data_IF_085808645188
#
_entry.id   IF_085808645188
#
_cell.length_a   1.000
_cell.length_b   1.000
_cell.length_c   1.000
_cell.angle_alpha   90.00
_cell.angle_beta   90.00
_cell.angle_gamma   90.00
#
_symmetry.space_group_name_H-M   'P 1'
#
loop_
_entity.id
_entity.type
_entity.pdbx_description
1 polymer ?
#
# COMPACT_ATOMS: atom_id res chain seq x y z
N UNK A 1 18.80 4.17 78.68
CA UNK A 1 18.27 3.95 77.94
C UNK A 1 17.69 2.89 76.90
N UNK A 2 18.10 1.69 77.47
CA UNK A 2 17.80 0.23 77.15
C UNK A 2 16.22 0.28 77.80
N UNK A 3 15.71 0.89 79.36
CA UNK A 3 14.25 0.17 79.49
C UNK A 3 13.11 1.15 78.29
N UNK A 4 13.47 2.76 78.14
CA UNK A 4 12.66 2.81 77.50
C UNK A 4 12.12 2.70 75.62
N UNK A 5 13.18 1.59 75.51
CA UNK A 5 12.96 0.98 73.93
C UNK A 5 12.00 0.24 74.32
N UNK A 6 12.74 -0.54 75.77
CA UNK A 6 11.36 -2.16 76.35
C UNK A 6 9.95 -1.66 76.03
N UNK A 7 9.74 -0.20 77.11
CA UNK A 7 8.50 -0.47 77.27
C UNK A 7 7.76 0.64 76.15
N UNK A 8 8.46 0.55 74.86
CA UNK A 8 7.95 1.34 73.60
C UNK A 8 7.35 0.27 72.88
N UNK A 9 8.48 -0.70 72.74
CA UNK A 9 8.40 -2.57 72.48
C UNK A 9 6.94 -2.85 73.21
N UNK A 10 6.98 -3.32 74.00
CA UNK A 10 5.66 -3.85 74.15
C UNK A 10 4.16 -3.15 74.49
N UNK A 11 4.11 -2.12 73.95
CA UNK A 11 2.93 -0.77 74.11
C UNK A 11 2.72 -1.17 72.62
N UNK A 12 3.68 -1.31 71.50
CA UNK A 12 3.37 -1.34 70.05
C UNK A 12 2.75 -2.97 69.80
N UNK A 13 3.35 -4.10 70.68
CA UNK A 13 2.89 -5.36 70.51
C UNK A 13 1.50 -5.25 71.36
N UNK A 14 1.59 -5.03 72.03
CA UNK A 14 -0.06 -4.74 72.58
C UNK A 14 -1.46 -4.33 71.86
N UNK A 15 -0.69 -3.04 70.74
CA UNK A 15 -1.59 -2.71 69.70
C UNK A 15 -1.48 -3.27 69.02
N UNK A 16 -0.92 -4.12 68.22
CA UNK A 16 -0.66 -4.74 66.89
C UNK A 16 -1.35 -6.27 67.70
N UNK A 17 -1.81 -6.63 69.07
CA UNK A 17 -2.37 -7.58 68.96
C UNK A 17 -4.22 -7.53 69.67
N UNK A 18 -4.24 -6.42 70.09
CA UNK A 18 -5.47 -5.23 70.07
C UNK A 18 -6.30 -5.95 68.79
N UNK A 19 -5.36 -5.19 67.68
CA UNK A 19 -5.59 -5.10 65.76
C UNK A 19 -6.25 -6.72 65.43
N UNK A 20 -5.51 -7.47 66.18
CA UNK A 20 -5.95 -9.01 65.24
C UNK A 20 -6.67 -9.34 65.76
N UNK A 21 -7.17 -9.15 66.91
CA UNK A 21 -8.08 -9.89 67.92
C UNK A 21 -9.39 -9.66 67.76
N UNK A 22 -9.74 -8.39 66.64
CA UNK A 22 -10.91 -7.79 66.42
C UNK A 22 -11.71 -8.86 65.39
N UNK A 23 -12.57 -9.66 65.58
CA UNK A 23 -13.42 -11.00 65.59
C UNK A 23 -13.59 -10.29 63.69
N UNK A 24 -13.66 -10.86 62.86
CA UNK A 24 -13.84 -10.55 61.64
C UNK A 24 -15.45 -10.71 62.01
N UNK A 25 -16.46 -10.19 62.21
CA UNK A 25 -17.76 -10.15 62.48
C UNK A 25 -18.42 -10.83 61.15
N UNK A 26 -19.22 -11.53 61.15
CA UNK A 26 -19.71 -12.17 60.13
C UNK A 26 -20.15 -11.35 58.73
N UNK A 27 -20.51 -10.04 58.94
CA UNK A 27 -21.16 -8.55 58.05
C UNK A 27 -20.11 -8.31 57.34
N UNK A 28 -18.43 -8.76 58.62
CA UNK A 28 -17.37 -8.39 57.19
C UNK A 28 -16.94 -9.35 56.34
N UNK A 29 -17.10 -10.15 56.45
CA UNK A 29 -16.61 -11.76 55.85
C UNK A 29 -17.80 -11.41 54.27
N UNK A 30 -19.39 -11.24 54.58
CA UNK A 30 -19.87 -11.41 53.77
C UNK A 30 -19.70 -9.98 52.88
N UNK A 31 -19.29 -9.10 53.26
CA UNK A 31 -18.73 -7.59 52.44
C UNK A 31 -17.71 -8.09 51.51
N UNK A 32 -16.53 -8.85 52.21
CA UNK A 32 -15.43 -9.06 51.88
C UNK A 32 -15.64 -9.89 50.12
N UNK A 33 -16.55 -11.03 50.29
CA UNK A 33 -17.47 -12.16 49.61
C UNK A 33 -17.64 -11.43 48.68
N UNK A 34 -18.93 -10.28 48.99
CA UNK A 34 -19.61 -9.64 48.03
C UNK A 34 -19.06 -9.03 47.33
N UNK A 35 -17.82 -8.22 47.64
CA UNK A 35 -16.86 -7.40 46.54
C UNK A 35 -16.01 -8.32 45.57
N UNK A 36 -15.62 -9.04 46.18
CA UNK A 36 -14.84 -10.20 45.25
C UNK A 36 -15.65 -10.54 44.21
N UNK A 37 -16.55 -10.93 44.20
CA UNK A 37 -17.71 -11.83 43.01
C UNK A 37 -18.06 -10.42 42.46
N UNK A 38 -18.49 -8.99 42.90
CA UNK A 38 -18.59 -7.97 42.13
C UNK A 38 -17.12 -7.64 41.15
N UNK A 39 -16.08 -8.04 41.75
CA UNK A 39 -14.74 -7.39 41.12
C UNK A 39 -14.59 -8.87 40.09
N UNK A 40 -15.08 -10.04 40.45
CA UNK A 40 -14.71 -10.95 39.28
C UNK A 40 -15.80 -10.80 37.92
N UNK A 41 -17.11 -10.50 38.50
CA UNK A 41 -17.94 -10.42 37.46
C UNK A 41 -17.95 -8.71 36.29
N UNK A 42 -16.87 -8.03 37.21
CA UNK A 42 -16.37 -6.36 36.29
C UNK A 42 -15.50 -6.71 35.28
N UNK A 43 -14.30 -7.97 35.94
CA UNK A 43 -13.20 -8.50 35.29
C UNK A 43 -13.44 -9.26 34.00
N UNK A 44 -14.54 -10.55 34.43
CA UNK A 44 -15.00 -11.34 33.35
C UNK A 44 -15.63 -10.59 32.31
N UNK A 45 -16.90 -9.37 32.46
CA UNK A 45 -17.25 -8.17 31.98
C UNK A 45 -16.25 -7.91 30.68
N UNK A 46 -15.14 -7.53 31.51
CA UNK A 46 -14.16 -6.73 30.59
C UNK A 46 -13.38 -7.39 30.04
N UNK A 47 -13.33 -8.86 30.19
CA UNK A 47 -12.69 -9.58 29.34
C UNK A 47 -13.73 -9.99 28.26
N UNK A 48 -15.04 -10.03 28.19
CA UNK A 48 -16.14 -10.53 27.61
C UNK A 48 -15.61 -9.27 26.62
N UNK A 49 -16.09 -8.06 27.10
CA UNK A 49 -15.91 -7.00 26.13
C UNK A 49 -14.56 -6.82 25.56
N UNK A 50 -13.36 -7.20 26.07
CA UNK A 50 -11.94 -7.23 25.51
C UNK A 50 -12.08 -7.95 24.22
N UNK A 51 -12.49 -9.39 24.13
CA UNK A 51 -12.55 -10.30 23.18
C UNK A 51 -14.18 -9.78 22.00
N UNK A 52 -14.59 -9.19 22.35
CA UNK A 52 -15.58 -9.06 21.53
C UNK A 52 -15.41 -7.06 20.95
N UNK A 53 -14.73 -6.68 20.85
CA UNK A 53 -14.55 -5.67 20.12
C UNK A 53 -12.90 -5.10 19.55
N UNK A 54 -12.39 -6.24 19.14
CA UNK A 54 -11.43 -6.11 17.84
C UNK A 54 -12.08 -4.85 16.84
N UNK A 55 -12.37 -3.64 16.94
CA UNK A 55 -12.81 -2.82 15.96
C UNK A 55 -11.79 -2.13 15.43
N UNK A 56 -10.65 -3.05 15.48
CA UNK A 56 -9.43 -2.62 14.19
C UNK A 56 -9.68 -3.99 12.95
N UNK A 57 -10.21 -4.76 13.39
CA UNK A 57 -10.06 -6.42 12.48
C UNK A 57 -11.51 -6.36 11.50
N UNK A 58 -12.50 -5.22 12.26
CA UNK A 58 -13.91 -5.28 11.69
C UNK A 58 -12.96 -3.61 10.88
N UNK A 59 -12.89 -2.97 10.73
CA UNK A 59 -13.00 -1.70 10.24
C UNK A 59 -11.51 -2.31 8.81
N UNK A 60 -10.31 -2.73 9.21
CA UNK A 60 -9.72 -3.33 8.22
C UNK A 60 -10.26 -4.89 7.16
N UNK A 61 -11.07 -5.40 7.57
CA UNK A 61 -12.07 -5.64 6.82
C UNK A 61 -13.35 -5.11 6.02
N UNK A 62 -13.74 -4.09 6.55
CA UNK A 62 -14.40 -3.22 6.21
C UNK A 62 -14.55 -2.51 4.76
N UNK A 63 -12.72 -1.96 5.24
CA UNK A 63 -11.68 -0.83 4.60
C UNK A 63 -11.11 -2.04 3.03
N UNK A 64 -11.12 -2.86 3.47
CA UNK A 64 -10.77 -4.31 2.26
C UNK A 64 -11.96 -4.12 1.22
N UNK A 65 -13.01 -4.43 1.82
CA UNK A 65 -14.27 -5.04 1.11
C UNK A 65 -14.77 -3.93 0.11
N UNK A 66 -14.75 -2.39 1.29
CA UNK A 66 -14.79 -1.23 0.53
C UNK A 66 -13.45 -1.09 -0.91
N UNK A 67 -12.33 -1.32 -0.80
CA UNK A 67 -11.44 -1.34 -2.02
C UNK A 67 -11.52 -2.47 -3.05
N UNK A 68 -12.37 -3.54 -2.63
CA UNK A 68 -12.78 -4.55 -3.51
C UNK A 68 -13.66 -4.15 -4.60
N UNK A 69 -14.82 -3.65 -3.51
CA UNK A 69 -16.09 -3.11 -4.41
C UNK A 69 -15.59 -1.62 -5.14
N UNK A 70 -14.99 -1.12 -4.62
CA UNK A 70 -14.06 0.31 -5.78
C UNK A 70 -13.59 -0.33 -6.89
N UNK A 71 -12.87 -1.37 -6.47
CA UNK A 71 -11.78 -1.66 -7.49
C UNK A 71 -12.72 -2.41 -8.99
N UNK A 72 -13.69 -3.00 -8.62
CA UNK A 72 -14.67 -4.49 -9.61
C UNK A 72 -15.40 -2.57 -10.30
N UNK A 73 -15.99 -1.89 -9.28
CA UNK A 73 -17.17 -0.74 -10.26
C UNK A 73 -15.99 -0.28 -11.13
N UNK A 74 -14.86 0.46 -10.33
CA UNK A 74 -13.76 0.70 -11.63
C UNK A 74 -13.36 0.15 -12.72
N UNK A 75 -13.31 -1.02 -12.34
CA UNK A 75 -13.28 -2.17 -14.03
C UNK A 75 -14.30 -2.01 -14.58
N UNK A 76 -15.49 -2.45 -13.98
CA UNK A 76 -16.49 -1.90 -14.91
C UNK A 76 -17.10 -1.14 -15.33
N UNK A 77 -16.50 0.33 -15.09
CA UNK A 77 -16.67 1.25 -15.39
C UNK A 77 -15.88 2.03 -16.71
N UNK A 78 -14.77 0.96 -16.63
CA UNK A 78 -13.50 1.50 -17.58
C UNK A 78 -13.98 0.49 -18.99
N UNK A 79 -14.78 -0.56 -18.59
CA UNK A 79 -15.35 -1.52 -19.67
C UNK A 79 -15.94 -0.64 -20.73
N UNK A 80 -17.07 -0.27 -20.03
CA UNK A 80 -18.21 0.73 -20.43
C UNK A 80 -17.77 1.66 -21.35
N UNK A 81 -16.75 2.44 -20.93
CA UNK A 81 -15.96 4.24 -21.35
C UNK A 81 -15.04 3.25 -22.91
N UNK A 82 -14.54 1.65 -22.89
CA UNK A 82 -14.05 0.94 -23.49
C UNK A 82 -14.92 0.80 -25.11
N UNK A 83 -15.94 0.14 -24.29
CA UNK A 83 -16.97 0.29 -25.32
C UNK A 83 -18.18 0.93 -26.08
N UNK A 84 -18.23 2.15 -25.22
CA UNK A 84 -18.64 3.38 -26.23
C UNK A 84 -18.18 3.97 -26.80
N UNK A 85 -16.17 4.24 -26.69
CA UNK A 85 -15.25 4.39 -27.17
C UNK A 85 -15.28 3.59 -28.78
N UNK A 86 -15.60 2.91 -28.63
CA UNK A 86 -15.44 1.76 -29.89
C UNK A 86 -16.84 2.25 -30.48
N UNK A 87 -17.73 2.51 -29.87
CA UNK A 87 -18.98 2.86 -30.78
C UNK A 87 -18.90 3.69 -31.27
N UNK A 88 -18.25 5.18 -30.79
CA UNK A 88 -17.89 6.77 -31.32
C UNK A 88 -16.98 6.49 -32.51
N UNK A 89 -15.98 5.23 -32.42
CA UNK A 89 -15.14 5.52 -33.57
C UNK A 89 -15.77 4.72 -34.81
N UNK A 90 -16.89 3.51 -34.73
CA UNK A 90 -17.36 2.79 -35.45
C UNK A 90 -18.46 3.73 -35.87
N UNK A 91 -19.05 4.59 -35.33
CA UNK A 91 -20.16 5.74 -35.83
C UNK A 91 -19.23 6.84 -36.79
N UNK A 92 -18.25 7.39 -36.67
CA UNK A 92 -17.49 7.80 -37.14
C UNK A 92 -16.59 7.67 -38.18
N UNK A 93 -16.17 6.78 -38.39
CA UNK A 93 -15.66 5.82 -39.62
C UNK A 93 -16.87 5.98 -40.61
N UNK A 94 -18.37 5.84 -40.51
CA UNK A 94 -19.34 5.81 -41.24
C UNK A 94 -19.87 7.14 -42.10
N UNK A 95 -19.12 8.09 -41.12
CA UNK A 95 -19.39 9.91 -42.02
C UNK A 95 -18.89 9.88 -43.24
N UNK A 96 -19.13 10.80 -44.31
CA UNK A 96 -18.50 11.48 -45.52
C UNK A 96 -16.81 11.89 -45.03
N UNK A 97 -15.72 11.25 -45.68
CA UNK A 97 -14.61 11.85 -44.82
C UNK A 97 -13.78 10.70 -44.07
N UNK A 98 -14.95 10.66 -42.83
CA UNK A 98 -14.70 9.48 -41.92
C UNK A 98 -13.19 8.81 -41.95
N UNK A 99 -12.65 8.49 -43.44
CA UNK A 99 -11.23 7.72 -43.59
C UNK A 99 -10.41 8.24 -43.09
N UNK A 100 -9.89 9.66 -43.39
CA UNK A 100 -8.79 10.68 -42.89
C UNK A 100 -8.99 10.92 -41.62
N UNK A 101 -10.04 11.19 -41.19
CA UNK A 101 -9.92 11.56 -39.67
C UNK A 101 -9.71 9.96 -38.63
N UNK A 102 -10.60 8.88 -39.07
CA UNK A 102 -10.03 7.89 -38.55
C UNK A 102 -8.73 7.21 -38.51
N UNK A 103 -7.80 7.85 -39.21
CA UNK A 103 -6.64 7.31 -39.77
C UNK A 103 -5.88 8.11 -38.89
N UNK A 104 -6.01 9.79 -38.91
CA UNK A 104 -5.43 10.78 -38.04
C UNK A 104 -5.38 10.43 -35.90
N UNK A 105 -6.96 9.94 -36.02
CA UNK A 105 -7.59 9.76 -34.50
C UNK A 105 -6.51 7.90 -34.07
N UNK A 106 -6.46 7.30 -35.32
CA UNK A 106 -5.59 6.35 -34.45
C UNK A 106 -3.86 6.54 -34.56
N UNK A 107 -3.28 7.08 -35.36
CA UNK A 107 -1.80 7.73 -34.94
C UNK A 107 -1.93 8.53 -33.72
N UNK A 108 -3.02 9.35 -33.34
CA UNK A 108 -3.21 10.06 -32.45
C UNK A 108 -3.22 9.04 -31.04
N UNK A 109 -4.44 8.12 -31.22
CA UNK A 109 -4.59 7.56 -29.95
C UNK A 109 -3.35 6.57 -29.49
N UNK A 110 -2.86 5.91 -30.45
CA UNK A 110 -1.35 5.26 -30.08
C UNK A 110 -0.25 6.41 -29.73
N UNK A 111 -0.02 8.07 -30.12
CA UNK A 111 0.58 8.41 -29.22
C UNK A 111 0.59 9.05 -28.00
N UNK A 112 -0.81 8.50 -27.48
CA UNK A 112 -1.22 9.41 -26.71
C UNK A 112 -1.72 7.96 -25.26
N UNK A 113 -1.01 6.50 -26.06
CA UNK A 113 -1.14 5.66 -25.46
C UNK A 113 -2.53 4.29 -25.16
N UNK A 114 -3.59 5.28 -26.23
CA UNK A 114 -4.76 4.47 -25.95
C UNK A 114 -5.11 3.39 -26.95
N UNK A 115 -3.45 2.91 -26.93
CA UNK A 115 -3.46 1.70 -28.05
C UNK A 115 -2.75 0.08 -27.45
N UNK A 116 -3.40 -0.91 -27.77
CA UNK A 116 -2.60 -1.99 -27.53
C UNK A 116 -1.64 -2.13 -27.58
N UNK A 117 -0.37 -2.26 -27.50
CA UNK A 117 1.01 -2.68 -27.71
C UNK A 117 1.25 -3.70 -27.34
N UNK A 118 2.20 -4.50 -28.15
CA UNK A 118 3.09 -5.97 -27.61
C UNK A 118 4.46 -5.81 -28.52
N UNK A 119 5.66 -6.06 -27.71
CA UNK A 119 7.02 -5.64 -27.96
C UNK A 119 8.06 -6.46 -27.33
N UNK A 120 9.45 -6.48 -27.81
CA UNK A 120 10.36 -6.68 -26.43
C UNK A 120 10.83 -5.89 -25.74
N UNK A 121 11.42 -6.20 -24.63
CA UNK A 121 11.85 -4.77 -23.85
C UNK A 121 12.72 -5.26 -22.32
N UNK A 122 12.29 -4.76 -21.19
CA UNK A 122 12.62 -5.24 -19.80
C UNK A 122 11.52 -5.22 -19.17
N UNK A 123 11.49 -6.33 -18.21
CA UNK A 123 11.31 -5.88 -17.04
C UNK A 123 11.73 -5.93 -15.72
N UNK A 124 11.12 -4.81 -14.78
CA UNK A 124 11.93 -4.46 -13.34
C UNK A 124 11.54 -4.70 -12.35
N UNK A 125 11.58 -5.93 -11.47
CA UNK A 125 10.81 -5.98 -10.27
C UNK A 125 11.66 -5.46 -8.96
N UNK A 126 11.22 -4.70 -8.40
CA UNK A 126 11.17 -4.34 -6.92
C UNK A 126 10.82 -4.63 -6.09
N UNK A 127 11.64 -5.10 -4.90
CA UNK A 127 10.65 -6.22 -3.37
C UNK A 127 10.96 -5.16 -2.15
N UNK A 128 10.31 -5.49 -1.06
CA UNK A 128 10.23 -5.16 -0.11
C UNK A 128 11.69 -6.30 0.94
N UNK A 129 12.26 -5.72 1.63
CA UNK A 129 13.10 -6.40 2.20
C UNK A 129 12.67 -7.36 3.08
N UNK A 130 13.08 -8.43 3.33
CA UNK A 130 12.92 -9.67 4.25
C UNK A 130 12.17 -9.33 5.30
N UNK A 131 10.61 -10.15 5.83
CA UNK A 131 10.37 -9.50 7.25
C UNK A 131 11.32 -9.78 8.54
N UNK A 132 11.72 -11.14 8.27
CA UNK A 132 12.54 -11.96 9.17
C UNK A 132 14.10 -11.20 9.39
N UNK A 133 14.55 -9.98 8.56
CA UNK A 133 15.71 -9.54 9.06
C UNK A 133 15.23 -8.15 9.30
N UNK A 134 15.60 -7.72 10.35
CA UNK A 134 15.47 -5.91 10.85
C UNK A 134 16.83 -5.61 11.68
N UNK A 135 18.03 -5.11 10.66
CA UNK A 135 18.98 -4.69 11.37
C UNK A 135 18.58 -3.92 12.35
N UNK A 136 19.54 -3.89 13.49
CA UNK A 136 19.27 -2.64 14.83
C UNK A 136 19.69 -1.35 14.16
N UNK A 137 18.68 -0.34 14.69
CA UNK A 137 18.97 0.91 14.62
C UNK A 137 18.54 1.75 12.98
N UNK A 138 17.61 0.93 12.28
CA UNK A 138 16.93 1.10 10.98
C UNK A 138 15.72 1.20 10.97
N UNK A 139 14.81 2.09 10.50
CA UNK A 139 14.12 2.28 10.42
C UNK A 139 12.57 1.20 9.88
N UNK A 140 11.52 1.05 9.64
CA UNK A 140 10.76 0.50 8.90
C UNK A 140 10.36 0.58 7.32
N UNK A 141 10.83 2.14 7.23
CA UNK A 141 10.42 3.01 5.81
C UNK A 141 11.51 2.93 5.02
N UNK A 142 12.98 2.23 5.88
CA UNK A 142 14.09 2.09 4.63
C UNK A 142 13.89 0.66 4.26
N UNK A 143 13.53 -0.18 4.84
CA UNK A 143 12.61 -1.82 4.67
C UNK A 143 11.88 -1.79 3.44
N UNK A 144 11.21 -0.80 2.81
CA UNK A 144 10.09 -0.88 1.85
C UNK A 144 10.17 -0.15 0.82
N UNK A 145 9.48 -0.69 -0.48
CA UNK A 145 9.57 -0.10 -1.81
C UNK A 145 9.10 1.14 -1.85
N UNK A 146 9.00 2.53 -1.78
CA UNK A 146 8.81 3.52 -2.07
C UNK A 146 8.52 3.83 -3.31
N UNK A 147 7.30 5.10 -3.87
CA UNK A 147 6.77 5.22 -4.45
C UNK A 147 7.99 6.15 -5.52
N UNK A 148 8.80 6.98 -5.35
CA UNK A 148 10.02 7.18 -5.32
C UNK A 148 11.15 6.34 -6.33
N UNK A 149 11.07 5.15 -5.59
CA UNK A 149 11.91 4.04 -6.51
C UNK A 149 11.18 3.40 -7.79
N UNK A 150 10.42 3.05 -7.25
CA UNK A 150 9.10 2.75 -8.85
C UNK A 150 9.20 4.18 -9.92
N UNK A 151 9.16 5.47 -9.19
CA UNK A 151 9.15 6.41 -10.08
C UNK A 151 10.44 6.94 -10.80
N UNK A 152 11.96 5.75 -9.90
CA UNK A 152 13.49 6.02 -10.51
C UNK A 152 13.06 5.56 -11.78
N UNK A 153 12.59 4.34 -11.78
CA UNK A 153 12.75 3.33 -13.12
C UNK A 153 12.02 3.57 -13.66
N UNK A 154 11.06 4.41 -13.71
CA UNK A 154 9.83 4.23 -15.05
C UNK A 154 10.41 5.71 -16.05
N UNK A 155 11.03 6.67 -14.77
CA UNK A 155 12.04 7.93 -15.98
C UNK A 155 12.95 7.18 -15.96
N UNK A 156 13.14 6.80 -15.71
CA UNK A 156 15.06 6.06 -16.72
C UNK A 156 14.77 5.22 -17.45
N UNK A 157 13.28 4.21 -17.96
CA UNK A 157 13.16 3.60 -18.53
C UNK A 157 12.61 5.05 -19.66
N UNK A 158 11.60 5.59 -19.42
CA UNK A 158 11.26 6.69 -20.09
C UNK A 158 12.50 7.39 -21.27
N UNK A 159 13.18 7.93 -20.24
CA UNK A 159 14.65 8.30 -20.46
C UNK A 159 15.63 7.67 -21.54
N UNK A 160 15.39 6.33 -21.31
CA UNK A 160 15.83 5.20 -22.36
C UNK A 160 15.10 4.87 -23.44
N UNK A 161 13.87 5.77 -24.19
CA UNK A 161 13.36 5.60 -25.06
C UNK A 161 12.48 4.08 -25.57
N UNK A 162 11.84 4.07 -23.82
CA UNK A 162 10.70 3.31 -23.96
C UNK A 162 9.15 3.46 -24.59
N UNK A 163 8.52 2.43 -25.63
CA UNK A 163 7.49 3.19 -26.24
C UNK A 163 6.09 2.86 -25.85
N UNK A 164 5.79 2.02 -24.86
CA UNK A 164 5.24 1.82 -23.89
C UNK A 164 5.58 1.06 -22.60
N UNK A 165 4.77 1.23 -21.23
CA UNK A 165 5.42 1.05 -20.46
C UNK A 165 4.14 0.90 -19.57
N UNK A 166 4.21 -0.31 -18.66
CA UNK A 166 3.14 -1.06 -17.62
C UNK A 166 3.48 -1.06 -16.27
N UNK A 167 3.04 -0.53 -14.98
CA UNK A 167 3.43 -1.22 -13.65
C UNK A 167 2.13 -1.99 -13.24
N UNK A 168 2.06 -3.14 -12.67
CA UNK A 168 1.37 -4.03 -12.23
C UNK A 168 0.12 -4.39 -13.69
N UNK A 169 0.77 -4.30 -14.49
CA UNK A 169 0.10 -4.63 -15.97
C UNK A 169 -0.68 -3.39 -16.45
N UNK A 170 -0.83 -2.34 -15.42
CA UNK A 170 -1.78 -1.33 -15.53
C UNK A 170 -0.54 -0.40 -16.43
N UNK A 171 -1.61 0.17 -17.94
CA UNK A 171 -0.19 0.86 -19.13
C UNK A 171 0.12 1.91 -18.05
N UNK A 172 0.99 2.52 -18.27
CA UNK A 172 1.19 3.89 -17.89
C UNK A 172 1.80 5.05 -19.35
N UNK A 173 1.43 6.09 -18.82
CA UNK A 173 1.10 7.24 -19.87
C UNK A 173 1.94 8.71 -19.35
N UNK A 174 2.22 9.63 -19.42
CA UNK A 174 2.94 10.64 -19.03
C UNK A 174 2.15 11.62 -17.76
N UNK A 175 0.48 11.44 -17.40
CA UNK A 175 0.32 11.63 -16.57
C UNK A 175 -0.28 10.60 -15.62
N UNK A 176 0.21 9.49 -15.51
CA UNK A 176 0.26 8.94 -14.74
C UNK A 176 0.31 9.25 -13.27
N UNK A 177 -0.02 8.88 -11.88
CA UNK A 177 0.52 9.14 -10.96
C UNK A 177 0.72 7.69 -10.12
N UNK A 178 1.66 8.03 -9.55
CA UNK A 178 2.01 6.82 -8.61
C UNK A 178 2.39 7.63 -7.46
N UNK A 179 1.49 7.03 -6.17
CA UNK A 179 1.18 7.21 -4.93
C UNK A 179 1.53 6.45 -4.21
N UNK A 180 1.90 6.87 -3.24
CA UNK A 180 2.50 5.51 -1.61
C UNK A 180 0.54 6.01 -0.80
N UNK A 181 0.05 5.03 -0.12
CA UNK A 181 -0.84 5.52 0.37
C UNK A 181 -0.36 4.16 1.91
N UNK A 182 0.38 4.58 2.88
CA UNK A 182 1.18 3.86 3.95
C UNK A 182 2.65 2.61 3.17
N UNK A 183 2.46 1.62 3.21
CA UNK A 183 3.12 0.60 2.72
C UNK A 183 2.74 0.41 1.54
N UNK A 184 1.63 0.39 0.15
CA UNK A 184 0.89 0.47 -0.53
C UNK A 184 1.22 1.18 -1.96
N UNK A 185 1.60 0.83 -2.70
CA UNK A 185 1.28 1.41 -4.34
C UNK A 185 0.12 1.97 -4.26
N UNK A 186 -0.94 3.06 -5.06
CA UNK A 186 -1.99 2.96 -5.90
C UNK A 186 -1.46 3.56 -6.77
N UNK A 187 -2.04 3.12 -7.90
CA UNK A 187 -1.86 2.90 -9.70
C UNK A 187 -3.61 2.88 -10.31
N UNK A 188 -4.09 4.34 -10.34
CA UNK A 188 -5.34 5.16 -10.79
C UNK A 188 -6.13 4.76 -10.20
N UNK A 189 -6.15 4.73 -8.71
CA UNK A 189 -7.17 3.98 -7.67
C UNK A 189 -7.04 2.73 -7.04
N UNK A 190 -6.17 2.04 -7.53
CA UNK A 190 -5.93 0.68 -7.28
C UNK A 190 -4.97 0.52 -6.42
N UNK A 191 -4.93 -0.15 -5.17
CA UNK A 191 -3.50 -0.44 -4.42
C UNK A 191 -3.34 -1.60 -5.04
N UNK A 192 -1.45 -1.64 -5.33
CA UNK A 192 -0.82 -2.49 -4.78
C UNK A 192 -0.15 -3.20 -4.33
N UNK A 193 0.30 -4.64 -3.64
CA UNK A 193 1.75 -4.67 -2.70
C UNK A 193 3.02 -5.36 -3.23
N UNK A 194 3.88 -4.97 -2.81
CA UNK A 194 4.72 -5.73 -3.64
C UNK A 194 4.88 -7.05 -3.95
N UNK A 195 5.70 -7.58 -4.51
CA UNK A 195 6.70 -6.80 -5.76
C UNK A 195 6.02 -6.46 -6.28
N UNK A 196 6.91 -5.02 -6.73
CA UNK A 196 5.80 -4.03 -7.71
C UNK A 196 6.83 -4.74 -9.42
N UNK A 197 6.21 -4.62 -10.58
CA UNK A 197 6.55 -5.14 -11.63
C UNK A 197 6.65 -3.96 -12.59
N UNK A 198 7.38 -3.46 -13.34
CA UNK A 198 7.33 -2.28 -14.28
C UNK A 198 7.74 -3.16 -15.28
N UNK A 199 7.53 -2.64 -16.58
CA UNK A 199 7.70 -3.35 -17.67
C UNK A 199 7.71 -2.64 -18.89
N UNK A 200 8.39 -2.69 -19.71
CA UNK A 200 9.10 -1.54 -20.76
C UNK A 200 9.05 -1.99 -22.37
N UNK A 201 8.27 -1.97 -23.32
CA UNK A 201 8.62 -2.20 -24.75
C UNK A 201 9.72 -0.99 -24.85
N UNK A 202 10.17 -1.56 -25.60
CA UNK A 202 11.58 -1.11 -26.01
C UNK A 202 12.97 -1.64 -26.73
N UNK A 203 13.94 -0.87 -27.00
CA UNK A 203 15.15 -2.03 -27.65
C UNK A 203 15.85 -1.65 -25.99
N UNK A 204 15.99 -3.01 -25.57
CA UNK A 204 16.79 -3.59 -24.06
C UNK A 204 17.93 -3.20 -23.75
N UNK A 205 18.85 -2.58 -24.81
CA UNK A 205 20.09 -2.25 -24.61
C UNK A 205 20.10 -0.56 -24.33
N UNK A 206 19.36 -0.36 -24.83
CA UNK A 206 19.40 1.22 -24.91
C UNK A 206 18.56 1.33 -23.00
N UNK A 207 17.33 0.45 -22.81
CA UNK A 207 16.76 0.88 -21.80
C UNK A 207 17.25 0.52 -20.41
N UNK A 208 17.98 -0.87 -20.77
CA UNK A 208 19.47 -1.47 -19.71
C UNK A 208 19.92 0.35 -19.26
N UNK A 209 21.12 0.60 -20.36
CA UNK A 209 21.79 1.43 -20.26
C UNK A 209 21.24 2.97 -19.49
N UNK A 210 20.06 2.81 -20.15
CA UNK A 210 19.68 4.30 -18.75
C UNK A 210 19.04 4.15 -17.25
N UNK A 211 18.93 2.80 -17.64
CA UNK A 211 18.79 2.25 -15.58
C UNK A 211 20.13 2.28 -14.95
N UNK A 212 21.41 1.70 -16.03
CA UNK A 212 22.06 2.13 -15.25
C UNK A 212 22.97 3.28 -14.70
N UNK A 213 22.58 4.40 -15.77
CA UNK A 213 22.90 5.76 -15.52
C UNK A 213 22.93 6.47 -14.84
N UNK A 214 21.10 6.01 -14.34
CA UNK A 214 20.66 6.97 -13.24
C UNK A 214 20.87 6.54 -11.55
N UNK A 215 21.30 8.10 -11.40
CA UNK A 215 21.35 8.55 -10.01
C UNK A 215 20.66 7.86 -9.18
N UNK A 216 19.15 7.67 -9.34
CA UNK A 216 18.51 7.06 -8.26
C UNK A 216 18.38 6.24 -8.13
N UNK A 217 18.43 5.29 -8.98
CA UNK A 217 18.58 3.84 -9.18
C UNK A 217 19.93 3.70 -8.47
N UNK A 218 21.14 3.95 -8.42
CA UNK A 218 22.02 3.35 -8.09
C UNK A 218 21.76 3.93 -6.75
N UNK A 219 21.62 4.73 -6.02
CA UNK A 219 21.27 5.21 -4.56
C UNK A 219 20.30 3.54 -4.05
N UNK A 220 19.43 3.85 -5.28
CA UNK A 220 18.26 2.13 -4.66
C UNK A 220 19.28 1.10 -4.32
N UNK A 221 19.89 0.82 -5.15
CA UNK A 221 20.71 -0.35 -5.14
C UNK A 221 21.58 -0.15 -3.95
N UNK A 222 21.84 0.81 -3.41
CA UNK A 222 22.97 0.77 -2.10
C UNK A 222 21.66 0.13 -0.75
N UNK A 223 20.52 0.66 -1.22
CA UNK A 223 19.64 0.01 0.08
C UNK A 223 19.25 -1.45 -0.29
N UNK A 224 19.65 -2.00 -1.49
CA UNK A 224 19.24 -3.07 -1.95
C UNK A 224 20.46 -4.32 -1.31
N UNK A 225 21.82 -3.45 -1.26
CA UNK A 225 22.71 -4.28 -0.66
C UNK A 225 22.89 -3.80 0.95
N UNK A 226 22.43 -3.20 1.06
CA UNK A 226 22.30 -2.52 3.13
C UNK A 226 21.47 -3.15 3.46
N UNK A 227 20.03 -3.50 2.90
CA UNK A 227 19.14 -3.48 3.38
C UNK A 227 18.03 -4.86 3.00
N UNK A 228 18.63 -5.53 2.21
CA UNK A 228 18.31 -6.75 1.61
C UNK A 228 16.75 -6.78 0.44
N UNK A 229 16.62 -5.20 0.29
CA UNK A 229 15.87 -5.09 -0.63
C UNK A 229 15.94 -5.67 -2.03
N UNK A 230 14.93 -5.90 -2.88
CA UNK A 230 15.05 -6.86 -3.98
C UNK A 230 14.80 -5.75 -5.34
N UNK A 231 16.11 -6.13 -6.11
CA UNK A 231 15.61 -5.48 -7.35
C UNK A 231 16.35 -6.66 -8.45
N UNK A 232 15.72 -6.77 -9.34
CA UNK A 232 16.10 -7.44 -10.67
C UNK A 232 15.36 -7.02 -12.11
N UNK A 233 16.25 -7.13 -12.90
CA UNK A 233 16.12 -6.61 -14.00
C UNK A 233 16.31 -8.14 -15.24
N UNK A 234 15.31 -7.79 -16.26
CA UNK A 234 14.99 -9.26 -16.90
C UNK A 234 14.48 -8.85 -18.28
N UNK A 235 15.71 -9.65 -19.43
CA UNK A 235 14.91 -8.91 -20.69
C UNK A 235 13.82 -9.88 -21.13
N UNK A 236 12.91 -9.10 -21.90
CA UNK A 236 11.61 -9.94 -21.67
C UNK A 236 11.31 -10.10 -23.35
N UNK A 237 11.20 -10.91 -24.17
CA UNK A 237 10.85 -11.03 -26.19
C UNK A 237 9.61 -10.53 -26.04
N UNK A 238 8.74 -10.98 -25.38
CA UNK A 238 7.27 -10.15 -25.54
C UNK A 238 6.44 -9.75 -24.20
N UNK A 239 6.00 -8.35 -24.25
CA UNK A 239 5.94 -7.53 -23.33
C UNK A 239 4.34 -7.30 -23.59
N UNK A 240 3.08 -7.43 -22.96
CA UNK A 240 1.73 -6.81 -23.65
C UNK A 240 1.71 -5.51 -22.80
N UNK A 241 1.09 -4.26 -23.30
CA UNK A 241 1.22 -3.14 -22.65
C UNK A 241 0.04 -2.33 -23.10
N UNK A 242 -1.36 -3.28 -22.40
CA UNK A 242 -2.70 -2.47 -22.96
C UNK A 242 -2.78 -1.46 -23.30
N UNK A 243 -3.79 -1.04 -23.56
CA UNK A 243 -5.01 0.26 -24.12
C UNK A 243 -4.48 1.16 -22.47
N UNK A 244 -4.50 2.18 -22.59
CA UNK A 244 -4.48 3.73 -21.12
C UNK A 244 -6.68 3.33 -21.11
N UNK A 245 -7.10 2.70 -20.04
CA UNK A 245 -8.53 2.80 -19.80
C UNK A 245 -8.76 3.90 -19.02
N UNK A 246 -7.60 4.94 -18.55
CA UNK A 246 -8.31 6.73 -18.26
C UNK A 246 -8.94 7.30 -18.90
N UNK A 247 -9.09 8.84 -18.68
CA UNK A 247 -9.42 9.82 -19.08
C UNK A 247 -8.45 10.86 -19.25
N UNK A 248 -8.54 10.68 -20.41
CA UNK A 248 -7.18 11.97 -21.04
C UNK A 248 -7.88 13.08 -21.53
N UNK A 249 -9.12 13.15 -21.40
CA UNK A 249 -10.18 14.63 -21.63
C UNK A 249 -9.61 16.09 -20.26
N UNK A 250 -8.73 16.64 -21.44
CA UNK A 250 -8.56 17.98 -20.78
C UNK A 250 -9.97 18.49 -19.61
N UNK A 251 -10.00 18.91 -18.98
CA UNK A 251 -11.09 19.99 -17.85
C UNK A 251 -10.66 21.12 -18.12
N UNK A 252 -9.68 22.02 -18.09
CA UNK A 252 -9.47 23.02 -17.60
C UNK A 252 -8.47 23.93 -18.84
N UNK A 253 -7.87 23.13 -19.80
CA UNK A 253 -7.55 23.84 -20.96
C UNK A 253 -8.02 23.24 -22.23
N UNK A 254 -8.29 24.09 -23.32
CA UNK A 254 -8.94 24.43 -24.50
C UNK A 254 -7.47 24.63 -25.72
N UNK A 255 -7.53 24.22 -26.71
CA UNK A 255 -6.62 23.77 -27.91
C UNK A 255 -6.32 25.53 -27.95
N UNK A 256 -5.54 25.93 -28.40
CA UNK A 256 -4.99 26.95 -28.92
C UNK A 256 -5.29 27.33 -30.38
N UNK A 257 -5.87 28.06 -30.73
CA UNK A 257 -6.21 28.75 -32.06
C UNK A 257 -5.00 29.32 -32.94
#
# INVERSE_FOLDING_TARGET
MREWVRRRAERVRERVRRNQSRRRTLGGRIGTVAVCVLAGVMMTVAALAARGTDLRSDRTADMRDLIVTQSSRNEELRGDVAALTDEVRALAGRQPGGGELTERLAVAEEAAGLTDLVGPGLRVTLTDAPTDVKPAGVSDDALVVHQQDIQAVVNALWAGGAEAMTIQGQRVISTTGIKCVGNTVVLHGVPYAPPYVIEAIGDADSLLAAINDSPSIQVYKQYVAAYGLGYAVDRVGEIEAPAFAGSVGLRFATSGQ
#
